data_IF_073183956771
#
_entry.id   IF_073183956771
#
_cell.length_a   1.000
_cell.length_b   1.000
_cell.length_c   1.000
_cell.angle_alpha   90.00
_cell.angle_beta   90.00
_cell.angle_gamma   90.00
#
_symmetry.space_group_name_H-M   'P 1'
#
loop_
_entity.id
_entity.type
_entity.pdbx_description
1 polymer ?
#
# COMPACT_ATOMS: atom_id res chain seq x y z
N UNK A 1 -74.00 -12.04 -49.02
CA UNK A 1 -73.44 -11.08 -49.04
C UNK A 1 -72.22 -11.59 -47.09
N UNK A 2 -70.90 -11.35 -47.41
CA UNK A 2 -69.83 -11.03 -46.81
C UNK A 2 -70.30 -11.41 -45.12
N UNK A 3 -69.44 -12.57 -44.98
CA UNK A 3 -68.43 -12.91 -43.64
C UNK A 3 -67.63 -12.27 -43.13
N UNK A 4 -67.26 -11.90 -42.27
CA UNK A 4 -66.43 -11.39 -41.30
C UNK A 4 -64.82 -11.82 -41.42
N UNK A 5 -63.93 -11.43 -42.09
CA UNK A 5 -62.34 -11.97 -42.05
C UNK A 5 -61.89 -11.98 -40.52
N UNK A 6 -62.00 -13.11 -39.76
CA UNK A 6 -60.87 -13.32 -38.70
C UNK A 6 -59.11 -14.37 -38.79
N UNK A 7 -58.62 -13.50 -38.94
CA UNK A 7 -57.33 -13.79 -39.64
C UNK A 7 -57.15 -15.31 -39.04
N UNK A 8 -56.25 -15.97 -40.08
CA UNK A 8 -55.57 -17.08 -39.19
C UNK A 8 -54.32 -17.22 -39.11
N UNK A 9 -53.93 -17.02 -37.69
CA UNK A 9 -52.25 -17.77 -37.20
C UNK A 9 -50.80 -17.37 -37.62
N UNK A 10 -50.19 -16.48 -37.14
CA UNK A 10 -48.47 -17.06 -37.20
C UNK A 10 -47.91 -16.58 -35.55
N UNK A 11 -47.57 -18.55 -35.44
CA UNK A 11 -47.12 -18.72 -34.50
C UNK A 11 -46.47 -18.33 -32.95
N UNK A 12 -47.23 -19.06 -31.64
CA UNK A 12 -45.96 -18.74 -30.52
C UNK A 12 -44.27 -18.84 -31.13
N UNK A 13 -43.76 -17.25 -30.82
CA UNK A 13 -42.63 -17.12 -30.83
C UNK A 13 -41.51 -18.24 -29.91
N UNK A 14 -41.30 -19.42 -30.23
CA UNK A 14 -40.90 -20.13 -29.37
C UNK A 14 -39.58 -19.96 -29.62
N UNK A 15 -38.97 -18.67 -28.83
CA UNK A 15 -37.38 -18.25 -28.63
C UNK A 15 -37.88 -17.28 -27.62
N UNK A 16 -38.14 -17.03 -26.57
CA UNK A 16 -38.23 -15.90 -26.16
C UNK A 16 -37.13 -17.10 -24.95
N UNK A 17 -35.69 -17.10 -25.22
CA UNK A 17 -35.11 -17.73 -24.17
C UNK A 17 -34.98 -16.56 -23.14
N UNK A 18 -35.16 -18.03 -22.59
CA UNK A 18 -34.71 -17.68 -20.77
C UNK A 18 -34.13 -16.46 -20.80
N UNK A 19 -33.41 -15.38 -20.47
CA UNK A 19 -32.47 -14.45 -20.52
C UNK A 19 -31.87 -15.66 -19.30
N UNK A 20 -30.28 -16.26 -19.66
CA UNK A 20 -30.40 -17.40 -18.21
C UNK A 20 -29.43 -15.96 -17.38
N UNK A 21 -29.66 -16.24 -16.25
CA UNK A 21 -29.29 -15.10 -15.54
C UNK A 21 -28.03 -15.59 -14.41
N UNK A 22 -26.92 -16.22 -15.89
CA UNK A 22 -25.51 -17.04 -15.98
C UNK A 22 -24.73 -15.84 -16.11
N UNK A 23 -25.37 -14.42 -16.60
CA UNK A 23 -24.13 -13.65 -16.40
C UNK A 23 -22.99 -13.31 -14.96
N UNK A 24 -22.56 -13.90 -15.14
CA UNK A 24 -21.39 -14.10 -13.70
C UNK A 24 -20.55 -12.73 -14.33
N UNK A 25 -20.76 -11.60 -13.80
CA UNK A 25 -20.01 -10.83 -13.93
C UNK A 25 -18.39 -11.06 -12.77
N UNK A 26 -16.99 -11.40 -13.74
CA UNK A 26 -15.76 -11.60 -13.12
C UNK A 26 -15.15 -10.29 -12.57
N UNK A 27 -15.03 -10.28 -11.47
CA UNK A 27 -13.82 -9.14 -11.13
C UNK A 27 -12.67 -9.83 -11.20
N UNK A 28 -11.99 -8.75 -11.26
CA UNK A 28 -10.48 -8.73 -11.72
C UNK A 28 -10.18 -8.55 -10.08
N UNK A 29 -9.83 -9.47 -9.01
CA UNK A 29 -9.29 -9.22 -7.52
C UNK A 29 -8.62 -8.40 -7.05
N UNK A 30 -7.75 -7.73 -7.84
CA UNK A 30 -6.88 -6.81 -7.43
C UNK A 30 -7.46 -5.16 -8.10
N UNK A 31 -8.37 -4.97 -9.16
CA UNK A 31 -9.72 -4.12 -8.95
C UNK A 31 -10.15 -4.22 -7.69
N UNK A 32 -11.15 -5.17 -7.21
CA UNK A 32 -11.79 -5.36 -6.09
C UNK A 32 -10.54 -4.64 -5.11
N UNK A 33 -9.15 -5.20 -4.53
CA UNK A 33 -8.80 -4.91 -3.45
C UNK A 33 -8.16 -2.96 -3.57
N UNK A 34 -7.91 -2.46 -4.53
CA UNK A 34 -7.83 -1.38 -4.60
C UNK A 34 -9.00 -0.33 -4.09
N UNK A 35 -10.39 -0.89 -4.76
CA UNK A 35 -11.79 -0.17 -4.61
C UNK A 35 -11.94 -0.45 -3.29
N UNK A 36 -12.06 -1.32 -2.82
CA UNK A 36 -12.28 -1.53 -1.33
C UNK A 36 -11.68 -0.95 -0.53
N UNK A 37 -10.01 -0.68 -0.70
CA UNK A 37 -9.47 0.14 -0.02
C UNK A 37 -9.27 1.38 0.47
N UNK A 38 -9.97 1.51 -1.04
CA UNK A 38 -10.59 3.35 -1.37
C UNK A 38 -11.81 3.18 -0.86
N UNK A 39 -12.98 2.71 -0.54
CA UNK A 39 -14.36 2.94 0.01
C UNK A 39 -14.21 2.55 1.39
N UNK A 40 -13.25 1.71 1.95
CA UNK A 40 -13.08 1.71 3.48
C UNK A 40 -14.05 0.28 3.89
N UNK A 41 -13.89 -0.48 2.67
CA UNK A 41 -14.75 -2.01 3.40
C UNK A 41 -14.03 -2.86 3.99
N UNK A 42 -13.15 -2.62 4.74
CA UNK A 42 -12.41 -3.45 5.73
C UNK A 42 -12.75 -4.93 5.45
N UNK A 43 -13.65 -5.20 5.82
CA UNK A 43 -14.14 -7.19 5.65
C UNK A 43 -13.90 -7.44 4.09
N UNK A 44 -14.46 -6.74 3.41
CA UNK A 44 -13.77 -7.00 1.80
C UNK A 44 -12.26 -6.77 1.49
N UNK A 45 -11.41 -6.14 2.36
CA UNK A 45 -10.29 -6.22 1.95
C UNK A 45 -9.77 -7.41 2.91
N UNK A 46 -9.83 -7.94 4.31
CA UNK A 46 -9.20 -8.56 4.05
C UNK A 46 -9.87 -10.16 3.89
N UNK A 47 -11.15 -10.50 3.02
CA UNK A 47 -11.60 -11.35 2.50
C UNK A 47 -11.02 -11.63 0.88
N UNK A 48 -10.58 -10.41 0.65
CA UNK A 48 -9.71 -10.45 -1.10
C UNK A 48 -8.29 -11.07 -0.53
N UNK A 49 -7.51 -10.24 0.47
CA UNK A 49 -6.64 -10.90 0.27
C UNK A 49 -6.25 -12.34 1.65
N UNK A 50 -7.09 -12.54 2.48
CA UNK A 50 -7.00 -13.56 2.93
C UNK A 50 -7.84 -15.00 2.75
N UNK A 51 -7.75 -16.22 2.71
CA UNK A 51 -8.70 -17.20 2.32
C UNK A 51 -9.45 -17.36 3.59
N UNK A 52 -10.80 -16.32 3.88
CA UNK A 52 -11.41 -17.06 4.83
C UNK A 52 -12.45 -18.27 4.71
N UNK A 53 -12.30 -19.02 4.00
CA UNK A 53 -12.86 -20.46 4.57
C UNK A 53 -12.56 -20.66 6.01
N UNK A 54 -11.79 -20.16 7.14
CA UNK A 54 -11.61 -20.56 8.49
C UNK A 54 -13.03 -19.08 9.37
N UNK A 55 -13.92 -19.31 9.28
CA UNK A 55 -14.97 -19.20 10.39
C UNK A 55 -14.87 -17.71 11.18
N UNK A 56 -15.08 -16.52 10.24
CA UNK A 56 -16.26 -15.68 11.14
C UNK A 56 -17.59 -16.27 11.20
N UNK A 57 -18.27 -15.95 12.18
CA UNK A 57 -20.05 -16.28 12.48
C UNK A 57 -20.27 -14.63 11.96
N UNK A 58 -20.44 -14.20 10.47
CA UNK A 58 -21.00 -13.15 10.11
C UNK A 58 -22.67 -12.70 10.50
N UNK A 59 -22.87 -12.11 11.94
CA UNK A 59 -24.21 -11.42 12.14
C UNK A 59 -24.78 -10.45 11.19
N UNK A 60 -25.58 -10.73 10.45
CA UNK A 60 -26.98 -9.82 9.73
C UNK A 60 -26.43 -8.62 9.01
N UNK A 61 -26.06 -8.45 7.60
CA UNK A 61 -25.97 -7.28 6.98
C UNK A 61 -27.30 -6.89 6.27
N UNK A 62 -28.12 -6.15 5.60
CA UNK A 62 -28.84 -5.53 4.99
C UNK A 62 -29.16 -6.01 3.52
N UNK A 63 -29.97 -6.10 3.02
CA UNK A 63 -29.93 -6.79 1.41
C UNK A 63 -29.11 -6.39 0.34
N UNK A 64 -28.59 -5.07 0.68
CA UNK A 64 -27.70 -4.67 -0.76
C UNK A 64 -26.51 -5.49 0.16
N UNK A 65 -25.60 -5.51 0.98
CA UNK A 65 -24.33 -6.33 1.20
C UNK A 65 -24.55 -8.12 1.52
N UNK A 66 -25.55 -8.19 1.59
CA UNK A 66 -26.21 -9.40 0.80
C UNK A 66 -26.16 -9.74 -0.61
N UNK A 67 -26.76 -8.89 -1.72
CA UNK A 67 -26.33 -9.10 -2.45
C UNK A 67 -24.74 -8.95 -3.23
N UNK A 68 -23.73 -8.22 -2.31
CA UNK A 68 -22.24 -8.00 -3.10
C UNK A 68 -21.68 -9.41 -2.40
N UNK A 69 -22.11 -9.56 -1.06
CA UNK A 69 -21.57 -11.24 -0.53
C UNK A 69 -22.20 -12.35 -1.22
N UNK A 70 -22.79 -12.24 -1.55
CA UNK A 70 -23.82 -13.93 -2.17
C UNK A 70 -23.33 -14.02 -3.54
N UNK A 71 -22.76 -12.82 -4.38
CA UNK A 71 -21.70 -12.40 -5.67
C UNK A 71 -20.28 -12.72 -5.19
N UNK A 72 -20.01 -12.71 -4.01
CA UNK A 72 -18.48 -13.33 -3.27
C UNK A 72 -18.32 -14.06 -2.53
N UNK A 73 -19.48 -15.27 -2.60
CA UNK A 73 -19.61 -16.58 -1.79
C UNK A 73 -19.09 -17.46 -3.27
N UNK A 74 -18.83 -16.69 -4.40
CA UNK A 74 -18.30 -17.80 -6.09
C UNK A 74 -16.95 -17.45 -6.73
N UNK A 75 -16.25 -16.33 -5.58
CA UNK A 75 -14.92 -16.06 -6.49
C UNK A 75 -13.42 -16.80 -5.84
N UNK A 76 -13.11 -17.60 -7.23
CA UNK A 76 -11.57 -18.11 -6.81
C UNK A 76 -11.05 -17.17 -7.75
N UNK A 77 -10.08 -16.48 -6.89
CA UNK A 77 -8.65 -15.90 -7.23
C UNK A 77 -8.23 -14.97 -6.39
N UNK A 78 -7.62 -14.78 -5.64
CA UNK A 78 -6.55 -14.50 -4.72
C UNK A 78 -5.74 -13.30 -4.81
N UNK A 79 -5.41 -12.18 -5.01
CA UNK A 79 -4.66 -11.15 -5.84
C UNK A 79 -3.60 -11.90 -5.23
N UNK A 80 -2.35 -12.09 -6.51
CA UNK A 80 -1.59 -13.29 -6.31
C UNK A 80 -0.08 -11.87 -5.50
N UNK A 81 -0.36 -10.56 -5.62
CA UNK A 81 0.60 -9.84 -5.13
C UNK A 81 -0.47 -8.85 -4.60
N UNK A 82 -0.83 -8.38 -3.66
CA UNK A 82 -1.29 -7.10 -2.79
C UNK A 82 -0.55 -5.90 -3.13
N UNK A 83 0.44 -6.15 -3.01
CA UNK A 83 1.78 -4.93 -3.43
C UNK A 83 1.60 -4.24 -4.91
N UNK A 84 0.69 -5.33 -5.44
CA UNK A 84 0.60 -4.77 -7.03
C UNK A 84 -0.08 -3.86 -7.37
N UNK A 85 0.25 -2.47 -8.57
CA UNK A 85 -0.37 -1.69 -8.23
C UNK A 85 -1.66 -1.77 -9.33
N UNK A 86 -2.04 -0.31 -10.07
CA UNK A 86 -2.54 0.40 -11.01
C UNK A 86 -1.73 0.39 -12.09
N UNK A 87 -2.58 0.79 -13.61
CA UNK A 87 -1.39 1.48 -13.98
C UNK A 87 -1.19 2.62 -14.19
N UNK A 88 -1.32 3.82 -13.09
CA UNK A 88 -0.58 4.51 -12.55
C UNK A 88 0.40 4.43 -11.17
N UNK A 89 0.53 3.25 -10.87
CA UNK A 89 1.68 2.84 -9.99
C UNK A 89 0.56 2.71 -8.57
N UNK A 90 -0.55 3.08 -8.58
CA UNK A 90 -1.34 3.25 -7.39
C UNK A 90 -1.71 1.82 -6.71
N UNK A 91 -1.28 1.83 -5.58
CA UNK A 91 -1.67 0.41 -4.61
C UNK A 91 -2.67 0.36 -3.82
N UNK A 92 -3.06 -0.48 -3.25
CA UNK A 92 -4.14 -0.65 -2.42
C UNK A 92 -4.15 0.27 -1.21
N UNK A 93 -2.55 0.20 -0.55
CA UNK A 93 -2.73 0.88 0.69
C UNK A 93 -1.79 2.57 0.36
N UNK A 94 -1.60 3.10 -0.97
CA UNK A 94 -2.18 4.35 -1.36
C UNK A 94 -3.52 4.45 -0.99
N UNK A 95 -4.52 3.92 -1.63
CA UNK A 95 -5.86 4.21 -1.45
C UNK A 95 -6.15 4.12 0.32
N UNK A 96 -5.77 3.33 0.82
CA UNK A 96 -6.17 3.54 2.28
C UNK A 96 -6.04 4.42 2.97
N UNK A 97 -4.24 4.83 2.97
CA UNK A 97 -4.00 6.32 3.06
C UNK A 97 -4.44 7.22 2.72
N UNK A 98 -4.78 7.52 1.70
CA UNK A 98 -5.30 8.92 1.24
C UNK A 98 -6.91 9.18 1.81
N UNK A 99 -7.49 8.44 1.86
CA UNK A 99 -8.43 7.87 2.09
C UNK A 99 -9.06 7.90 3.86
N UNK A 100 -7.72 7.52 4.72
CA UNK A 100 -7.87 8.04 6.11
C UNK A 100 -8.05 6.71 6.40
N UNK A 101 -8.03 5.36 6.00
CA UNK A 101 -8.91 4.37 6.77
C UNK A 101 -7.57 3.15 7.37
N UNK A 102 -7.37 3.85 8.44
CA UNK A 102 -6.35 3.83 9.12
C UNK A 102 -6.19 2.50 9.98
N UNK A 103 -7.47 2.00 9.78
CA UNK A 103 -7.36 0.17 10.13
C UNK A 103 -7.47 -0.55 8.78
N UNK A 104 -7.57 -0.78 8.12
CA UNK A 104 -6.79 -1.13 6.39
C UNK A 104 -5.46 -0.56 6.42
N UNK A 105 -4.98 0.29 6.96
CA UNK A 105 -3.81 0.61 6.81
C UNK A 105 -2.97 -0.04 7.28
N UNK A 106 -3.29 -0.14 8.99
CA UNK A 106 -2.72 -1.05 9.38
C UNK A 106 -2.40 -2.69 9.29
N UNK A 107 -3.77 -2.60 8.55
CA UNK A 107 -3.83 -4.39 8.51
C UNK A 107 -3.25 -4.65 6.72
N UNK A 108 -2.96 -3.56 5.83
CA UNK A 108 -2.68 -3.90 4.26
C UNK A 108 -0.71 -3.97 5.04
N UNK A 109 0.04 -2.87 5.86
CA UNK A 109 1.30 -2.97 6.70
C UNK A 109 1.56 -4.36 7.18
N UNK A 110 0.64 -4.58 8.32
CA UNK A 110 0.95 -6.10 8.95
C UNK A 110 0.53 -7.02 7.70
N UNK A 111 0.28 -7.26 6.99
CA UNK A 111 0.37 -7.92 5.84
C UNK A 111 1.67 -8.11 5.39
N UNK A 112 2.32 -7.28 4.93
CA UNK A 112 3.57 -7.19 4.18
C UNK A 112 3.56 -7.00 3.04
N UNK A 113 2.72 -5.59 2.62
CA UNK A 113 2.35 -5.32 1.50
C UNK A 113 3.77 -4.60 1.93
N UNK A 114 4.29 -3.85 0.39
CA UNK A 114 5.27 -2.85 0.38
C UNK A 114 4.63 -1.45 0.73
N UNK A 115 5.29 -1.24 1.71
CA UNK A 115 4.96 -0.01 2.35
C UNK A 115 5.77 1.30 1.94
N UNK A 116 6.26 0.76 0.81
CA UNK A 116 7.45 1.87 0.17
C UNK A 116 7.17 1.58 -1.74
N UNK A 117 5.80 1.73 -1.84
CA UNK A 117 5.76 1.47 -3.18
C UNK A 117 5.37 3.07 -3.97
N UNK A 118 6.29 3.28 -4.91
CA UNK A 118 6.17 4.41 -5.62
C UNK A 118 5.17 4.24 -6.65
N UNK A 119 4.35 5.37 -6.80
CA UNK A 119 3.29 5.50 -8.01
C UNK A 119 4.10 6.19 -9.09
N UNK A 120 3.28 6.49 -10.18
CA UNK A 120 4.05 7.24 -11.59
C UNK A 120 4.89 8.70 -11.18
N UNK A 121 4.57 9.55 -10.23
CA UNK A 121 5.38 10.26 -10.07
C UNK A 121 6.65 10.11 -8.45
N UNK A 122 6.59 8.79 -8.19
CA UNK A 122 7.31 8.69 -7.18
C UNK A 122 6.60 8.97 -5.81
N UNK A 123 5.63 8.96 -5.60
CA UNK A 123 4.36 9.13 -4.48
C UNK A 123 5.05 7.93 -3.63
N UNK A 124 5.23 7.64 -1.86
CA UNK A 124 4.74 6.68 -1.53
C UNK A 124 3.83 6.64 -0.52
N UNK A 125 3.50 5.72 -0.10
CA UNK A 125 2.12 5.80 1.12
C UNK A 125 2.61 6.89 2.09
N UNK A 126 3.92 6.94 2.58
CA UNK A 126 4.34 8.24 3.13
C UNK A 126 4.09 9.58 2.53
N UNK A 127 4.35 9.40 1.18
CA UNK A 127 3.59 10.96 0.93
C UNK A 127 2.44 11.54 0.75
N UNK A 128 1.19 10.67 0.81
CA UNK A 128 0.23 10.33 0.74
C UNK A 128 -0.68 11.22 2.38
N UNK A 129 0.38 10.15 2.92
CA UNK A 129 0.10 10.63 4.35
C UNK A 129 0.31 11.71 4.66
N UNK A 130 1.69 11.98 4.47
CA UNK A 130 1.81 13.64 4.55
C UNK A 130 0.91 14.70 4.40
N UNK A 131 0.82 14.69 3.12
CA UNK A 131 -0.55 15.27 2.42
C UNK A 131 -1.63 15.81 3.10
N UNK A 132 -1.93 14.57 3.49
CA UNK A 132 -3.43 14.55 4.43
C UNK A 132 -2.87 14.94 5.99
N UNK A 133 -1.59 15.60 6.38
CA UNK A 133 -1.21 16.13 7.44
C UNK A 133 -1.53 14.84 8.52
N UNK A 134 -1.97 13.63 7.96
CA UNK A 134 -1.85 12.19 9.20
C UNK A 134 -0.63 11.60 9.85
N UNK A 135 -0.28 13.11 10.95
CA UNK A 135 1.16 12.26 11.48
C UNK A 135 0.95 11.27 12.18
N UNK A 136 -0.64 10.33 12.85
CA UNK A 136 -0.55 8.85 13.02
C UNK A 136 -0.41 8.26 12.18
N UNK A 137 -0.81 8.36 11.49
CA UNK A 137 -0.15 6.96 9.98
C UNK A 137 1.00 7.41 9.30
N UNK A 138 1.37 8.90 9.03
CA UNK A 138 2.83 9.00 9.19
C UNK A 138 4.03 7.95 10.33
N UNK A 139 3.76 8.37 11.35
CA UNK A 139 4.41 7.72 12.39
C UNK A 139 4.30 6.34 12.06
N UNK A 140 3.31 5.50 11.64
CA UNK A 140 2.77 4.33 11.96
C UNK A 140 3.68 3.43 10.79
N UNK A 141 3.80 4.20 9.64
CA UNK A 141 4.63 4.02 8.50
C UNK A 141 6.22 4.04 8.61
N UNK A 142 6.41 5.35 9.31
CA UNK A 142 7.80 5.38 9.21
C UNK A 142 8.44 3.71 10.88
N UNK A 143 7.50 3.79 11.46
CA UNK A 143 7.97 2.39 12.55
C UNK A 143 7.38 1.00 11.58
N UNK A 144 7.41 0.93 10.66
CA UNK A 144 7.04 -0.02 9.72
C UNK A 144 7.91 -0.32 8.83
N UNK A 145 8.80 0.26 9.03
CA UNK A 145 10.05 0.82 7.61
C UNK A 145 9.73 1.85 6.21
N UNK A 146 9.25 2.67 6.60
CA UNK A 146 8.87 3.36 5.21
C UNK A 146 10.24 4.68 5.37
N UNK A 147 10.65 4.66 3.58
CA UNK A 147 11.55 5.34 3.22
C UNK A 147 11.25 7.05 3.31
N UNK A 148 12.23 7.57 4.73
CA UNK A 148 11.75 8.89 5.07
C UNK A 148 12.30 9.92 3.95
N UNK A 149 13.25 9.47 3.27
CA UNK A 149 14.16 10.38 2.77
C UNK A 149 13.79 10.00 0.95
N UNK A 150 12.92 9.15 0.97
CA UNK A 150 12.47 8.97 -0.43
C UNK A 150 12.08 10.37 -1.57
N UNK A 151 11.97 10.31 -2.77
CA UNK A 151 11.29 11.64 -2.90
C UNK A 151 10.45 11.49 -4.38
N UNK A 152 9.56 12.18 -4.55
CA UNK A 152 8.54 12.35 -5.74
C UNK A 152 9.92 12.78 -7.18
N UNK A 153 9.54 12.32 -8.25
CA UNK A 153 10.53 12.33 -9.40
C UNK A 153 9.81 14.04 -10.21
N UNK A 154 8.75 14.05 -10.04
CA UNK A 154 8.56 15.68 -10.77
C UNK A 154 9.34 17.08 -10.22
N UNK A 155 9.41 16.68 -8.51
CA UNK A 155 10.09 17.98 -7.96
C UNK A 155 10.94 17.64 -6.55
N UNK A 156 11.35 16.63 -6.52
CA UNK A 156 12.33 15.82 -5.83
C UNK A 156 12.43 16.33 -4.28
N UNK A 157 10.79 16.29 -3.66
CA UNK A 157 10.01 16.34 -2.44
C UNK A 157 9.99 15.37 -1.73
N UNK A 158 10.41 15.23 -0.65
CA UNK A 158 10.26 14.47 0.64
C UNK A 158 8.81 14.17 1.21
N UNK A 159 8.49 13.40 1.71
CA UNK A 159 7.15 13.22 2.68
C UNK A 159 7.10 14.47 3.37
N UNK A 160 8.09 14.85 3.81
CA UNK A 160 7.78 16.15 4.74
C UNK A 160 7.65 17.43 3.79
N UNK A 161 7.93 17.63 2.75
CA UNK A 161 7.66 18.69 2.23
C UNK A 161 6.21 18.63 1.36
N UNK A 162 5.45 17.30 1.30
CA UNK A 162 4.30 17.11 1.14
C UNK A 162 2.83 17.75 1.97
N UNK A 163 3.66 18.14 3.43
CA UNK A 163 2.73 18.68 4.11
C UNK A 163 1.82 19.84 3.80
N UNK A 164 0.09 19.79 3.95
CA UNK A 164 -0.49 21.08 3.46
C UNK A 164 -0.25 21.70 4.45
N UNK A 165 0.25 23.58 4.12
CA UNK A 165 0.11 24.57 5.29
C UNK A 165 -1.06 25.27 5.77
N UNK A 166 -1.75 24.71 5.44
CA UNK A 166 -3.41 25.26 4.95
C UNK A 166 -4.17 24.77 5.48
N UNK A 167 -4.08 23.54 5.98
CA UNK A 167 -4.66 22.30 6.92
C UNK A 167 -4.63 22.21 7.57
N UNK A 168 -5.70 21.26 8.73
CA UNK A 168 -5.58 21.01 10.17
C UNK A 168 -4.45 19.81 10.26
N UNK A 169 -3.65 20.14 11.00
CA UNK A 169 -2.38 19.07 11.65
C UNK A 169 -1.18 19.19 11.34
N UNK A 170 -1.01 20.16 10.51
CA UNK A 170 0.19 20.56 9.23
C UNK A 170 1.60 20.71 10.11
N UNK A 171 1.09 21.78 11.87
CA UNK A 171 2.47 21.99 12.34
C UNK A 171 2.71 20.38 13.15
N UNK A 172 1.84 19.75 12.99
CA UNK A 172 2.08 18.17 14.13
C UNK A 172 2.66 17.14 13.35
N UNK A 173 2.22 17.16 11.89
CA UNK A 173 3.03 16.34 11.20
C UNK A 173 4.36 16.59 10.20
N UNK A 174 4.52 18.17 10.18
CA UNK A 174 5.52 18.46 9.22
C UNK A 174 6.64 18.47 9.96
N UNK A 175 6.94 18.93 11.36
CA UNK A 175 8.00 18.79 12.90
C UNK A 175 7.93 17.57 12.64
N UNK A 176 6.95 15.87 13.15
CA UNK A 176 7.11 14.69 13.02
C UNK A 176 7.96 14.26 11.93
N UNK A 177 8.18 14.59 10.69
CA UNK A 177 8.48 13.90 9.71
C UNK A 177 10.19 14.64 9.53
N UNK A 178 10.13 15.80 9.54
CA UNK A 178 11.58 16.99 9.32
C UNK A 178 12.19 16.40 11.06
N UNK A 179 11.86 16.13 12.12
CA UNK A 179 12.24 15.74 12.82
C UNK A 179 12.50 14.15 12.75
N UNK A 180 12.00 12.94 12.25
CA UNK A 180 12.98 12.44 11.77
C UNK A 180 13.78 12.86 10.93
N UNK A 181 13.68 12.95 9.68
CA UNK A 181 14.74 13.53 8.99
C UNK A 181 16.12 13.93 9.65
N UNK A 182 15.76 15.16 10.73
CA UNK A 182 16.84 15.41 11.14
C UNK A 182 17.84 14.56 12.06
N UNK A 183 17.08 13.64 12.76
CA UNK A 183 17.84 12.97 13.59
C UNK A 183 18.05 11.28 13.42
N UNK A 184 17.51 11.07 12.33
CA UNK A 184 17.89 9.52 11.59
C UNK A 184 19.33 9.54 11.27
N UNK A 185 19.95 8.34 11.86
CA UNK A 185 21.43 8.32 12.11
C UNK A 185 22.10 9.34 12.88
N UNK A 186 21.42 9.45 13.54
CA UNK A 186 21.49 10.27 14.59
C UNK A 186 21.12 9.41 16.53
N UNK A 187 19.66 9.67 16.48
CA UNK A 187 19.36 8.74 17.65
C UNK A 187 19.34 7.64 17.81
N UNK A 188 18.96 6.73 18.55
CA UNK A 188 18.91 5.34 18.52
C UNK A 188 20.28 4.57 17.84
N UNK A 189 21.33 5.68 19.16
CA UNK A 189 22.86 5.34 18.90
C UNK A 189 23.44 5.27 16.93
N UNK A 190 22.36 5.92 16.68
CA UNK A 190 23.10 6.36 14.97
C UNK A 190 22.13 5.22 14.50
N UNK A 191 21.49 3.83 14.69
CA UNK A 191 20.90 2.84 14.40
C UNK A 191 19.94 3.35 13.11
N UNK A 192 20.39 2.53 12.24
CA UNK A 192 19.45 2.64 10.44
C UNK A 192 19.41 1.14 9.87
N UNK A 193 17.98 1.18 9.08
CA UNK A 193 18.01 -0.20 8.68
C UNK A 193 17.65 -0.08 7.38
N UNK A 194 18.87 -1.09 6.35
CA UNK A 194 18.37 -1.01 4.94
C UNK A 194 17.17 -1.82 4.55
N UNK A 195 16.56 -0.83 3.49
CA UNK A 195 15.15 -1.12 2.96
C UNK A 195 15.48 -1.73 1.64
N UNK A 196 16.56 -1.21 1.21
CA UNK A 196 16.59 -2.14 0.36
C UNK A 196 17.92 -2.86 -0.26
N UNK A 197 18.14 -3.67 -1.03
CA UNK A 197 20.03 -4.28 -1.56
C UNK A 197 20.46 -3.20 -2.05
N UNK A 198 21.53 -2.76 -1.79
CA UNK A 198 22.47 -2.07 -2.50
C UNK A 198 23.75 -2.42 -2.79
N UNK A 199 24.04 -2.63 -3.91
CA UNK A 199 25.47 -3.00 -5.02
C UNK A 199 26.69 -1.80 -4.36
N UNK A 200 27.75 -1.91 -4.14
CA UNK A 200 28.49 -0.77 -4.10
C UNK A 200 29.59 -0.27 -5.67
N UNK A 201 29.27 0.66 -6.16
CA UNK A 201 30.04 1.49 -7.26
C UNK A 201 31.22 1.74 -6.93
N UNK A 202 31.66 2.68 -5.76
CA UNK A 202 32.98 3.18 -5.48
C UNK A 202 33.45 1.74 -4.45
N UNK A 203 35.08 2.22 -4.46
CA UNK A 203 35.97 1.72 -2.84
C UNK A 203 35.08 1.43 -1.82
N UNK A 204 34.61 2.75 -1.52
CA UNK A 204 34.55 3.62 -0.09
C UNK A 204 33.17 3.58 0.06
N UNK A 205 32.10 2.76 -0.69
CA UNK A 205 30.66 2.98 -0.46
C UNK A 205 30.54 1.20 0.44
N UNK A 206 30.04 1.14 0.94
CA UNK A 206 29.57 0.11 2.16
C UNK A 206 28.01 -1.08 1.13
N UNK A 207 28.54 -1.88 0.71
CA UNK A 207 27.47 -2.80 0.02
C UNK A 207 26.30 -3.41 1.40
N UNK A 208 25.09 -3.00 1.19
CA UNK A 208 24.19 -4.29 2.39
C UNK A 208 22.78 -4.40 1.61
N UNK A 209 22.37 -5.64 2.37
CA UNK A 209 21.23 -5.83 1.70
C UNK A 209 19.80 -5.90 2.63
N UNK A 210 18.72 -6.17 2.35
CA UNK A 210 17.22 -5.82 2.88
C UNK A 210 17.28 -6.06 4.29
N UNK A 211 17.25 -5.65 5.12
CA UNK A 211 17.34 -5.53 6.63
C UNK A 211 18.40 -5.58 7.25
N UNK A 212 19.72 -5.32 6.86
CA UNK A 212 20.59 -5.05 7.59
C UNK A 212 20.68 -3.77 8.29
N UNK A 213 21.38 -4.28 9.28
CA UNK A 213 21.16 -3.34 10.54
C UNK A 213 22.35 -2.40 10.58
N UNK A 214 22.65 -1.15 10.20
CA UNK A 214 23.99 -0.75 10.41
C UNK A 214 23.99 0.51 11.33
N UNK A 215 25.09 1.21 11.64
CA UNK A 215 25.56 2.51 12.39
C UNK A 215 26.23 3.48 11.82
N UNK A 216 25.23 4.94 11.74
CA UNK A 216 25.86 5.66 11.05
C UNK A 216 26.66 6.17 12.09
N UNK A 217 28.11 6.84 11.50
CA UNK A 217 29.24 7.52 12.36
C UNK A 217 28.88 8.80 11.84
N UNK A 218 29.01 8.88 10.77
CA UNK A 218 29.01 10.60 10.43
C UNK A 218 27.86 10.84 9.15
N UNK A 219 27.06 11.78 9.44
CA UNK A 219 26.32 12.08 8.32
C UNK A 219 26.51 13.41 7.40
N UNK A 220 28.48 14.26 8.22
CA UNK A 220 28.36 15.08 7.52
C UNK A 220 29.63 14.96 6.45
N UNK A 221 30.36 15.37 5.32
CA UNK A 221 30.23 16.48 5.22
C UNK A 221 29.74 18.03 4.20
N UNK A 222 29.84 19.14 4.40
CA UNK A 222 29.28 20.11 3.98
C UNK A 222 28.96 20.09 2.55
N UNK A 223 29.44 19.21 1.54
CA UNK A 223 29.24 18.87 0.00
C UNK A 223 28.59 17.32 0.04
N UNK A 224 28.17 16.32 0.59
CA UNK A 224 27.32 15.41 -0.30
C UNK A 224 26.48 15.17 1.11
N UNK A 225 25.28 15.64 1.05
CA UNK A 225 24.23 15.44 2.19
C UNK A 225 23.33 14.18 2.21
N UNK A 226 23.81 13.38 0.93
CA UNK A 226 22.72 12.32 0.65
C UNK A 226 23.24 10.97 0.96
N UNK A 227 24.44 11.00 1.44
CA UNK A 227 25.38 9.98 1.57
C UNK A 227 25.87 9.87 2.88
N UNK A 228 25.96 9.11 4.11
CA UNK A 228 26.29 8.97 5.17
C UNK A 228 27.32 7.58 5.34
N UNK A 229 28.30 8.23 6.22
CA UNK A 229 29.37 7.36 6.55
C UNK A 229 28.93 6.51 8.02
N UNK A 230 29.44 4.88 7.45
CA UNK A 230 28.29 4.34 8.28
C UNK A 230 29.17 2.65 8.64
N UNK A 231 28.92 1.99 9.85
CA UNK A 231 29.46 1.00 9.87
C UNK A 231 28.62 -0.60 9.79
N UNK A 232 28.98 -1.62 9.18
CA UNK A 232 28.12 -2.66 9.01
C UNK A 232 29.11 -3.75 9.73
N UNK A 233 28.74 -4.58 10.55
CA UNK A 233 29.89 -5.55 10.95
C UNK A 233 31.33 -4.61 10.94
N UNK A 234 32.47 -5.52 10.80
CA UNK A 234 33.57 -4.61 10.51
C UNK A 234 34.03 -4.26 9.88
N UNK A 235 33.07 -3.41 8.78
CA UNK A 235 33.34 -3.01 7.65
C UNK A 235 32.48 -1.17 8.13
N UNK A 236 33.56 -0.35 6.85
CA UNK A 236 32.75 0.98 6.92
C UNK A 236 32.69 1.70 5.60
N UNK A 237 32.09 2.57 5.19
CA UNK A 237 31.84 3.16 4.07
C UNK A 237 30.19 4.25 3.95
N UNK A 238 30.38 4.96 2.75
CA UNK A 238 29.26 5.33 2.62
C UNK A 238 27.89 4.80 2.02
N UNK A 239 26.91 5.10 2.66
CA UNK A 239 25.35 4.75 2.11
C UNK A 239 24.59 5.40 2.19
N UNK A 240 23.86 5.44 0.80
CA UNK A 240 22.77 6.58 0.60
C UNK A 240 21.62 6.21 1.32
N UNK A 241 21.39 7.61 1.80
CA UNK A 241 20.54 8.00 3.14
C UNK A 241 18.80 7.68 2.60
N UNK A 242 18.49 7.58 1.24
CA UNK A 242 17.33 7.78 0.68
C UNK A 242 16.83 5.99 0.35
N UNK A 243 17.93 4.67 0.68
CA UNK A 243 17.57 3.55 0.52
C UNK A 243 17.20 2.91 2.31
N UNK A 244 17.43 3.98 3.26
CA UNK A 244 17.72 3.49 4.61
C UNK A 244 16.25 3.86 5.35
N UNK A 245 15.80 3.47 6.57
CA UNK A 245 14.68 3.76 7.44
C UNK A 245 15.46 3.64 8.75
N UNK A 246 14.20 3.94 9.40
CA UNK A 246 14.35 3.84 11.20
C UNK A 246 13.70 3.00 11.67
N UNK A 247 13.21 2.11 10.96
CA UNK A 247 12.93 0.93 11.56
C UNK A 247 12.76 -0.36 10.61
N UNK A 248 12.70 -1.30 10.80
CA UNK A 248 12.51 -2.52 9.19
C UNK A 248 11.11 -2.52 8.79
N UNK A 249 11.41 -2.93 7.50
CA UNK A 249 10.16 -3.21 6.94
C UNK A 249 9.18 -4.50 7.71
N UNK A 250 8.14 -4.74 7.62
CA UNK A 250 7.40 -5.79 7.89
C UNK A 250 6.95 -6.68 6.83
N UNK A 251 8.22 -8.07 7.35
CA UNK A 251 7.91 -9.05 6.25
C UNK A 251 6.87 -10.44 6.93
N UNK A 252 5.86 -10.46 6.11
CA UNK A 252 5.10 -11.33 5.85
C UNK A 252 5.41 -12.77 6.93
N UNK A 253 5.36 -12.87 8.27
CA UNK A 253 5.62 -14.52 8.67
C UNK A 253 4.95 -15.10 8.19
N UNK A 254 5.81 -16.16 7.12
CA UNK A 254 5.70 -17.50 6.59
C UNK A 254 5.26 -18.03 8.10
N UNK A 255 4.24 -18.92 8.12
CA UNK A 255 3.86 -19.82 9.20
C UNK A 255 4.16 -20.79 8.10
N UNK A 256 5.44 -21.41 9.01
CA UNK A 256 6.19 -22.30 8.88
C UNK A 256 4.83 -23.32 9.30
N UNK A 257 4.95 -24.15 8.33
CA UNK A 257 3.58 -25.14 8.66
C UNK A 257 4.81 -26.39 8.65
N UNK A 258 4.64 -26.35 10.27
CA UNK A 258 5.22 -27.12 11.06
C UNK A 258 4.20 -28.41 11.72
#
# INVERSE_FOLDING_TARGET
MSPSQGKRSILRRAASGRIDHGLRVKFNPLALLLDSSLEGEYDLVQRVIYDVSARFSIRRFDAVAVAVVHAVRRFPRQVDDPSSPNDEGITALHNAVCAGHTEIVKFLVQFGVNANAADSDGWTPLHCAASCNNVQVCKFLVESGAAVFATTYSDMQTAADKCEEMEDGYAQCSQFLYGVQEKMGVMNRGVVYALWDYEPQGEDELGFVEGDCMTVLRREDEVETEWWWARCGDREGYIPRNLLGLYLRIKLRQRTLA
#
